data_IF_726085098239
#
_entry.id   IF_726085098239
#
_cell.length_a   1.000
_cell.length_b   1.000
_cell.length_c   1.000
_cell.angle_alpha   90.00
_cell.angle_beta   90.00
_cell.angle_gamma   90.00
#
_symmetry.space_group_name_H-M   'P 1'
#
loop_
_entity.id
_entity.type
_entity.pdbx_description
1 polymer ?
#
# COMPACT_ATOMS: atom_id res chain seq x y z
N UNK A 1 2.86 14.38 -20.26
CA UNK A 1 2.78 13.70 -18.97
C UNK A 1 3.66 12.65 -19.34
N UNK A 2 5.17 12.48 -18.51
CA UNK A 2 6.12 11.59 -18.80
C UNK A 2 5.56 10.56 -18.46
N UNK A 3 5.45 9.11 -18.94
CA UNK A 3 5.40 7.73 -18.74
C UNK A 3 6.37 7.41 -18.22
N UNK A 4 6.52 7.59 -17.25
CA UNK A 4 7.90 7.23 -16.05
C UNK A 4 8.01 5.42 -16.81
N UNK A 5 9.44 5.01 -16.74
CA UNK A 5 9.03 3.66 -17.49
C UNK A 5 8.78 2.63 -15.76
N UNK A 6 8.36 1.55 -16.33
CA UNK A 6 8.07 0.73 -14.73
C UNK A 6 9.81 0.71 -14.28
N UNK A 7 10.70 0.50 -14.73
CA UNK A 7 12.18 0.56 -14.67
C UNK A 7 12.70 1.54 -13.80
N UNK A 8 12.64 2.76 -14.32
CA UNK A 8 12.52 3.80 -13.73
C UNK A 8 11.72 4.58 -12.33
N UNK A 9 10.67 4.03 -12.07
CA UNK A 9 9.35 3.95 -10.90
C UNK A 9 9.76 3.30 -10.26
N UNK A 10 10.13 1.78 -10.67
CA UNK A 10 11.39 0.66 -9.27
C UNK A 10 12.35 1.71 -8.62
N UNK A 11 13.38 1.91 -9.34
CA UNK A 11 14.65 2.60 -8.91
C UNK A 11 13.80 3.88 -8.07
N UNK A 12 13.22 4.33 -8.96
CA UNK A 12 12.86 6.11 -7.88
C UNK A 12 12.35 5.31 -6.26
N UNK A 13 11.13 4.48 -6.21
CA UNK A 13 10.51 3.87 -5.03
C UNK A 13 11.90 3.03 -4.32
N UNK A 14 12.49 2.47 -4.47
CA UNK A 14 13.58 1.96 -3.78
C UNK A 14 14.44 2.80 -3.27
N UNK A 15 15.00 3.68 -4.42
CA UNK A 15 15.84 4.75 -3.82
C UNK A 15 15.31 5.49 -2.61
N UNK A 16 13.74 5.68 -2.85
CA UNK A 16 13.03 6.28 -1.36
C UNK A 16 12.95 5.76 0.10
N UNK A 17 13.49 4.33 0.03
CA UNK A 17 13.18 3.27 1.22
C UNK A 17 14.18 3.60 2.17
N UNK A 18 13.97 4.07 3.42
CA UNK A 18 14.88 4.40 4.39
C UNK A 18 14.81 3.39 5.63
N UNK A 19 15.88 3.18 6.24
CA UNK A 19 16.48 2.74 7.56
C UNK A 19 15.93 1.22 7.56
N UNK A 20 14.81 0.68 8.17
CA UNK A 20 14.07 -0.81 8.45
C UNK A 20 13.50 -1.43 6.79
N UNK A 21 13.00 -0.43 6.41
CA UNK A 21 12.39 -0.33 4.64
C UNK A 21 13.72 -1.01 3.65
N UNK A 22 14.60 -0.39 3.51
CA UNK A 22 15.98 -0.03 3.01
C UNK A 22 16.75 -1.57 3.18
N UNK A 23 16.59 -1.79 4.62
CA UNK A 23 16.97 -3.24 5.33
C UNK A 23 16.54 -4.96 4.62
N UNK A 24 15.30 -4.41 4.69
CA UNK A 24 14.13 -5.24 4.31
C UNK A 24 14.00 -5.35 2.96
N UNK A 25 13.99 -4.44 2.19
CA UNK A 25 14.57 -4.78 1.03
C UNK A 25 15.43 -5.18 0.06
N UNK A 26 16.38 -4.89 0.74
CA UNK A 26 17.98 -5.86 0.16
C UNK A 26 17.98 -7.13 0.71
N UNK A 27 17.56 -7.82 1.82
CA UNK A 27 17.03 -9.11 2.15
C UNK A 27 16.07 -9.77 0.91
N UNK A 28 15.11 -9.06 1.11
CA UNK A 28 13.74 -10.07 -0.09
C UNK A 28 14.43 -9.98 -1.41
N UNK A 29 14.73 -8.90 -1.86
CA UNK A 29 15.56 -8.80 -3.32
C UNK A 29 16.55 -9.53 -3.73
N UNK A 30 17.93 -9.90 -2.44
CA UNK A 30 18.60 -11.24 -2.63
C UNK A 30 17.52 -12.42 -2.71
N UNK A 31 16.76 -12.75 -2.31
CA UNK A 31 16.32 -14.16 -1.79
C UNK A 31 15.42 -14.21 -3.17
N UNK A 32 14.59 -13.16 -3.92
CA UNK A 32 13.76 -13.13 -5.27
C UNK A 32 14.87 -13.34 -6.03
N UNK A 33 15.86 -12.51 -6.23
CA UNK A 33 17.00 -12.88 -7.23
C UNK A 33 17.81 -14.63 -7.44
N UNK A 34 17.86 -14.50 -6.19
CA UNK A 34 18.04 -16.34 -5.60
C UNK A 34 17.28 -17.50 -6.32
N UNK A 35 16.33 -17.31 -6.05
CA UNK A 35 14.67 -17.64 -6.74
C UNK A 35 14.90 -17.54 -8.18
N UNK A 36 15.77 -17.03 -9.16
CA UNK A 36 15.26 -16.29 -10.12
C UNK A 36 13.88 -15.37 -10.94
N UNK A 37 13.47 -15.05 -10.17
CA UNK A 37 11.93 -14.33 -10.18
C UNK A 37 12.84 -12.60 -10.58
N UNK A 38 12.03 -11.78 -11.43
CA UNK A 38 12.33 -11.12 -12.44
C UNK A 38 11.63 -10.18 -11.06
N UNK A 39 12.38 -8.83 -10.79
CA UNK A 39 12.69 -8.23 -9.55
C UNK A 39 11.75 -6.69 -10.65
N UNK A 40 10.15 -6.37 -10.82
CA UNK A 40 10.02 -5.43 -11.92
C UNK A 40 9.18 -4.82 -10.89
N UNK A 41 8.66 -3.45 -11.76
CA UNK A 41 7.98 -2.73 -10.79
C UNK A 41 6.50 -3.37 -10.06
N UNK A 42 5.78 -4.56 -10.30
CA UNK A 42 4.89 -5.08 -9.77
C UNK A 42 5.08 -6.31 -9.18
N UNK A 43 6.48 -6.80 -9.03
CA UNK A 43 6.75 -7.76 -7.86
C UNK A 43 7.36 -6.83 -6.64
N UNK A 44 8.13 -5.86 -7.26
CA UNK A 44 7.87 -4.74 -5.97
C UNK A 44 6.72 -4.67 -5.42
N UNK A 45 5.50 -4.33 -6.05
CA UNK A 45 4.91 -3.12 -5.43
C UNK A 45 4.06 -4.69 -4.43
N UNK A 46 3.61 -5.58 -5.50
CA UNK A 46 3.14 -6.52 -4.60
C UNK A 46 3.41 -6.94 -3.23
N UNK A 47 5.22 -7.39 -3.35
CA UNK A 47 6.01 -7.79 -1.75
C UNK A 47 6.08 -6.45 -0.89
N UNK A 48 5.79 -5.57 -1.47
CA UNK A 48 6.02 -4.15 -0.59
C UNK A 48 4.71 -3.92 0.19
N UNK A 49 3.62 -4.06 -0.61
CA UNK A 49 2.11 -3.95 0.00
C UNK A 49 2.09 -5.42 0.79
N UNK A 50 2.28 -6.03 0.11
CA UNK A 50 2.14 -7.38 1.39
C UNK A 50 2.73 -7.42 2.67
N UNK A 51 4.34 -6.36 2.49
CA UNK A 51 4.63 -6.57 3.76
C UNK A 51 4.22 -5.32 4.77
N UNK A 52 3.81 -4.30 4.04
CA UNK A 52 3.76 -3.13 4.52
C UNK A 52 2.30 -2.66 4.83
N UNK A 53 1.40 -2.69 3.83
CA UNK A 53 0.24 -2.59 4.22
C UNK A 53 -0.91 -4.19 3.63
N UNK A 54 -0.26 -4.97 5.22
CA UNK A 54 -0.85 -6.24 5.62
C UNK A 54 -2.22 -5.76 5.69
N UNK A 55 -3.16 -6.71 5.28
CA UNK A 55 -4.53 -7.32 5.49
C UNK A 55 -5.00 -6.84 6.95
N UNK A 56 -3.96 -6.72 7.96
CA UNK A 56 -4.30 -6.19 9.04
C UNK A 56 -4.66 -4.90 9.35
N UNK A 57 -3.82 -3.90 8.06
CA UNK A 57 -3.90 -2.21 7.98
C UNK A 57 -5.25 -2.50 7.79
N UNK A 58 -5.42 -2.89 6.44
CA UNK A 58 -7.18 -3.31 5.96
C UNK A 58 -7.95 -3.39 6.85
N UNK A 59 -8.02 -4.35 7.56
CA UNK A 59 -9.02 -4.91 8.54
C UNK A 59 -9.23 -3.46 9.88
N UNK A 60 -8.29 -3.25 10.40
CA UNK A 60 -7.90 -1.66 11.10
C UNK A 60 -9.36 -0.88 10.45
N UNK A 61 -8.48 -0.71 8.87
CA UNK A 61 -9.19 0.70 8.38
C UNK A 61 -10.89 0.28 8.25
N UNK A 62 -10.97 -0.53 7.94
CA UNK A 62 -12.52 -1.26 7.71
C UNK A 62 -13.01 -1.79 9.20
N UNK A 63 -12.13 -1.61 10.46
CA UNK A 63 -12.75 -1.89 11.49
C UNK A 63 -12.97 0.01 11.69
N UNK A 64 -12.20 0.70 11.59
CA UNK A 64 -12.56 2.18 11.86
C UNK A 64 -13.67 2.50 10.93
N UNK A 65 -13.80 2.20 9.73
CA UNK A 65 -15.27 2.38 9.02
C UNK A 65 -16.27 2.30 9.77
N UNK A 66 -16.31 1.17 10.04
CA UNK A 66 -17.80 -0.05 10.53
C UNK A 66 -18.04 1.04 11.96
N UNK A 67 -17.01 1.50 12.71
CA UNK A 67 -17.26 2.01 13.98
C UNK A 67 -17.40 3.23 13.70
N UNK A 68 -17.45 3.69 12.69
CA UNK A 68 -17.42 5.30 12.50
C UNK A 68 -19.11 6.00 12.57
N UNK A 69 -18.89 6.58 13.47
CA UNK A 69 -20.54 7.50 13.62
C UNK A 69 -20.53 8.90 14.13
N UNK A 70 -21.21 9.31 13.46
CA UNK A 70 -21.09 10.86 13.32
C UNK A 70 -20.85 11.41 14.62
N UNK A 71 -21.78 10.64 16.11
CA UNK A 71 -21.73 11.33 17.35
C UNK A 71 -21.71 12.84 17.36
N UNK A 72 -20.83 13.11 18.07
CA UNK A 72 -20.69 14.80 18.42
C UNK A 72 -20.11 15.24 17.46
N UNK A 73 -19.63 15.04 16.46
CA UNK A 73 -18.58 15.72 14.87
C UNK A 73 -19.63 16.44 14.48
N UNK A 74 -18.87 17.55 13.99
CA UNK A 74 -19.59 18.03 12.76
C UNK A 74 -19.84 17.68 11.38
N UNK A 75 -20.89 17.50 10.73
CA UNK A 75 -21.00 16.78 9.89
C UNK A 75 -19.98 16.92 8.42
N UNK A 76 -19.13 17.81 8.10
CA UNK A 76 -18.26 17.93 7.21
C UNK A 76 -17.31 17.39 7.73
N UNK A 77 -16.71 16.92 9.17
CA UNK A 77 -15.55 16.33 9.52
C UNK A 77 -15.81 14.79 9.50
N UNK A 78 -16.99 14.56 9.93
CA UNK A 78 -17.60 13.08 9.72
C UNK A 78 -17.81 13.05 7.57
N UNK A 79 -17.86 13.41 7.08
CA UNK A 79 -17.84 13.43 5.75
C UNK A 79 -16.54 13.34 5.01
N UNK A 80 -15.70 13.79 5.68
CA UNK A 80 -13.90 14.26 5.47
C UNK A 80 -13.23 12.13 5.66
N UNK A 81 -13.76 12.25 6.97
CA UNK A 81 -13.47 10.93 7.56
C UNK A 81 -14.00 9.26 6.53
N UNK A 82 -15.01 9.80 6.49
CA UNK A 82 -16.18 8.66 5.47
C UNK A 82 -15.59 8.58 4.24
N UNK A 83 -15.14 9.98 3.50
CA UNK A 83 -15.11 9.85 2.14
C UNK A 83 -13.16 8.59 1.90
N UNK A 84 -12.36 9.60 3.09
CA UNK A 84 -10.91 9.08 3.39
C UNK A 84 -10.73 7.31 3.62
N UNK A 85 -11.58 6.65 4.66
CA UNK A 85 -12.01 5.51 5.08
C UNK A 85 -12.84 4.37 3.93
N UNK A 86 -13.58 5.34 2.95
CA UNK A 86 -14.20 4.05 1.80
C UNK A 86 -12.72 4.29 0.75
N UNK A 87 -12.03 4.63 0.70
CA UNK A 87 -10.92 4.72 -0.25
C UNK A 87 -10.28 3.08 -0.30
N UNK A 88 -10.59 2.73 1.03
CA UNK A 88 -9.53 1.65 1.37
C UNK A 88 -10.60 0.16 1.34
N UNK A 89 -11.92 0.41 1.38
CA UNK A 89 -12.59 -0.74 0.73
C UNK A 89 -12.83 -0.64 -0.92
N UNK A 90 -13.16 0.37 -1.83
CA UNK A 90 -13.01 0.14 -2.93
C UNK A 90 -12.07 -0.42 -4.12
N UNK A 91 -10.56 -0.97 -2.89
CA UNK A 91 -9.58 -2.16 -4.08
C UNK A 91 -10.37 -3.19 -3.80
N UNK A 92 -11.27 -3.52 -2.25
CA UNK A 92 -11.89 -4.79 -2.77
C UNK A 92 -13.04 -5.26 -3.43
N UNK A 93 -13.38 -4.20 -4.83
CA UNK A 93 -14.18 -4.30 -6.00
C UNK A 93 -14.16 -3.93 -7.08
N UNK A 94 -12.91 -4.58 -7.36
CA UNK A 94 -12.04 -4.74 -9.03
C UNK A 94 -12.44 -6.50 -8.91
N UNK A 95 -12.66 -7.31 -7.67
CA UNK A 95 -13.11 -8.49 -8.78
C UNK A 95 -15.19 -8.33 -7.97
N UNK A 96 -15.57 -7.96 -9.05
CA UNK A 96 -16.93 -8.45 -9.54
C UNK A 96 -17.37 -8.80 -11.25
#
# INVERSE_FOLDING_TARGET
MLECSQERRLAYAVYMLVGEAEHWWRGTHHMLTARGVIVDWECFRAVFLEKYFLESVRHAKEAEFMLLHQGGLFVSEYAMRFEHLARFYSQVIFEA
#
